data_IF_545719565102
#
_entry.id   IF_545719565102
#
_cell.length_a   1.000
_cell.length_b   1.000
_cell.length_c   1.000
_cell.angle_alpha   90.00
_cell.angle_beta   90.00
_cell.angle_gamma   90.00
#
_symmetry.space_group_name_H-M   'P 1'
#
loop_
_entity.id
_entity.type
_entity.pdbx_description
1 polymer ?
#
# COMPACT_ATOMS: atom_id res chain seq x y z
N UNK A 1 54.20 13.45 -40.75
CA UNK A 1 53.57 14.68 -41.34
C UNK A 1 52.01 14.81 -40.40
N UNK A 2 52.15 15.33 -39.02
CA UNK A 2 52.00 16.81 -38.54
C UNK A 2 50.69 17.18 -39.10
N UNK A 3 49.35 16.97 -38.01
CA UNK A 3 49.21 18.29 -37.40
C UNK A 3 47.83 17.84 -36.93
N UNK A 4 47.33 18.32 -35.69
CA UNK A 4 47.75 18.95 -34.73
C UNK A 4 46.25 19.40 -33.83
N UNK A 5 46.10 18.94 -32.51
CA UNK A 5 45.07 19.50 -31.73
C UNK A 5 45.05 20.74 -30.96
N UNK A 6 43.73 21.22 -31.59
CA UNK A 6 43.49 22.42 -31.08
C UNK A 6 42.17 22.49 -30.54
N UNK A 7 42.52 22.08 -29.12
CA UNK A 7 41.14 22.66 -27.58
C UNK A 7 41.07 24.08 -28.23
N UNK A 8 40.26 25.04 -28.29
CA UNK A 8 39.58 26.44 -27.31
C UNK A 8 38.45 27.01 -27.78
N UNK A 9 37.52 26.14 -27.11
CA UNK A 9 37.13 27.91 -26.29
C UNK A 9 36.31 27.65 -24.59
N UNK A 10 36.49 28.83 -24.09
CA UNK A 10 36.15 28.71 -22.95
C UNK A 10 35.14 30.11 -22.63
N UNK A 11 34.97 29.37 -21.51
CA UNK A 11 33.88 30.90 -20.35
C UNK A 11 32.50 30.34 -20.49
N UNK A 12 31.75 29.84 -19.38
CA UNK A 12 30.82 30.34 -18.80
C UNK A 12 30.07 28.98 -17.27
N UNK A 13 30.43 28.75 -16.44
CA UNK A 13 29.88 27.85 -15.15
C UNK A 13 28.24 29.11 -14.94
N UNK A 14 27.14 28.61 -15.59
CA UNK A 14 26.30 28.81 -15.00
C UNK A 14 25.07 27.97 -14.44
N UNK A 15 25.41 27.94 -13.29
CA UNK A 15 24.62 27.05 -12.63
C UNK A 15 23.35 26.27 -12.38
N UNK A 16 23.30 25.03 -12.67
CA UNK A 16 22.03 24.44 -12.99
C UNK A 16 20.83 25.04 -11.94
N UNK A 17 19.41 24.53 -12.19
CA UNK A 17 18.72 24.19 -11.45
C UNK A 17 18.15 23.02 -11.73
N UNK A 18 17.95 21.53 -11.31
CA UNK A 18 16.96 20.65 -11.15
C UNK A 18 16.05 20.43 -11.69
N UNK A 19 16.38 19.00 -12.26
CA UNK A 19 15.35 18.09 -12.09
C UNK A 19 14.62 17.94 -12.91
N UNK A 20 14.37 17.70 -14.15
CA UNK A 20 13.77 16.79 -15.41
C UNK A 20 13.94 15.63 -15.69
N UNK A 21 12.80 15.05 -15.13
CA UNK A 21 12.80 13.70 -15.13
C UNK A 21 11.76 13.18 -16.25
N UNK A 22 11.94 13.68 -17.61
CA UNK A 22 11.65 12.26 -18.40
C UNK A 22 11.74 10.80 -18.41
N UNK A 23 10.27 10.28 -18.53
CA UNK A 23 9.99 8.94 -18.53
C UNK A 23 9.90 8.55 -20.34
N UNK A 24 10.99 7.80 -20.40
CA UNK A 24 10.75 6.89 -22.44
C UNK A 24 10.27 5.67 -21.62
N UNK A 25 9.32 5.10 -22.26
CA UNK A 25 8.66 3.63 -22.68
C UNK A 25 9.19 3.72 -23.52
N UNK A 26 10.80 3.15 -23.87
CA UNK A 26 10.97 2.55 -24.97
C UNK A 26 10.83 1.04 -25.56
N UNK A 27 9.62 1.00 -26.59
CA UNK A 27 9.29 0.00 -27.19
C UNK A 27 10.14 -0.72 -28.42
N UNK A 28 10.76 -1.61 -28.85
CA UNK A 28 11.43 -1.50 -29.42
C UNK A 28 10.50 -2.20 -30.47
N UNK A 29 10.36 -2.06 -31.46
CA UNK A 29 9.50 -3.15 -32.35
C UNK A 29 10.84 -3.29 -33.59
N UNK A 30 10.32 -4.28 -33.92
CA UNK A 30 12.01 -5.05 -34.92
C UNK A 30 11.27 -4.07 -36.31
N UNK A 31 12.49 -3.39 -36.97
CA UNK A 31 12.31 -2.87 -37.90
C UNK A 31 11.79 -3.69 -39.44
N UNK A 32 10.97 -3.28 -39.92
CA UNK A 32 10.94 -4.18 -41.28
C UNK A 32 11.06 -2.82 -41.88
N UNK A 33 11.72 -2.83 -43.26
CA UNK A 33 11.98 -1.81 -43.97
C UNK A 33 10.81 -1.18 -45.05
N UNK A 34 10.82 -0.25 -45.02
CA UNK A 34 10.05 0.68 -46.19
C UNK A 34 8.85 1.16 -45.79
N UNK A 35 8.03 1.33 -44.77
CA UNK A 35 7.02 2.41 -44.57
C UNK A 35 7.25 2.86 -43.91
N UNK A 36 6.72 4.49 -44.58
CA UNK A 36 6.94 6.09 -43.66
C UNK A 36 6.04 6.00 -43.05
N UNK A 37 6.86 6.06 -41.77
CA UNK A 37 5.76 6.04 -39.99
C UNK A 37 4.54 7.43 -40.71
N UNK A 38 3.57 7.38 -39.74
CA UNK A 38 2.15 8.57 -40.14
C UNK A 38 2.86 9.64 -39.31
N UNK A 39 3.01 11.25 -39.49
CA UNK A 39 3.21 11.93 -38.78
C UNK A 39 2.22 11.88 -37.37
N UNK A 40 2.36 10.88 -36.08
CA UNK A 40 1.63 11.03 -35.15
C UNK A 40 2.08 12.55 -34.66
N UNK A 41 0.80 13.30 -34.86
CA UNK A 41 1.00 14.67 -33.59
C UNK A 41 0.84 14.28 -32.51
N UNK A 42 2.06 14.52 -32.10
CA UNK A 42 2.21 14.77 -30.51
C UNK A 42 1.42 15.36 -29.63
N UNK A 43 0.10 15.20 -29.69
CA UNK A 43 -0.59 16.05 -28.68
C UNK A 43 0.22 16.60 -27.78
N UNK A 44 -0.20 17.97 -27.55
CA UNK A 44 0.71 18.99 -26.65
C UNK A 44 0.55 18.10 -25.30
N UNK A 45 2.19 17.73 -24.28
CA UNK A 45 2.07 16.90 -23.31
C UNK A 45 2.07 18.72 -22.06
N UNK A 46 0.98 18.78 -22.05
CA UNK A 46 0.90 20.17 -21.20
C UNK A 46 1.61 19.90 -19.98
N UNK A 47 2.64 21.03 -18.95
CA UNK A 47 3.50 20.62 -18.14
C UNK A 47 2.22 20.66 -16.64
N UNK A 48 2.70 19.50 -15.94
CA UNK A 48 2.05 18.85 -14.82
C UNK A 48 2.27 20.26 -13.51
N UNK A 49 1.18 20.53 -13.51
CA UNK A 49 0.87 22.13 -11.79
C UNK A 49 1.78 21.18 -11.15
N UNK A 50 2.25 21.83 -10.02
CA UNK A 50 2.80 21.78 -8.84
C UNK A 50 1.95 22.39 -7.72
N UNK A 51 1.13 23.23 -8.42
CA UNK A 51 0.14 23.89 -7.30
C UNK A 51 -0.65 23.05 -6.17
N UNK A 52 -0.97 23.59 -4.98
CA UNK A 52 -1.91 22.88 -4.10
C UNK A 52 -2.84 22.80 -4.31
N UNK A 53 -4.11 22.20 -4.31
CA UNK A 53 -5.24 21.61 -4.54
C UNK A 53 -6.54 22.59 -3.86
N UNK A 54 -6.87 23.69 -4.73
CA UNK A 54 -7.99 24.32 -4.21
C UNK A 54 -9.06 23.91 -3.56
N UNK A 55 -10.08 24.19 -2.89
CA UNK A 55 -11.04 23.92 -2.38
C UNK A 55 -12.39 23.34 -3.20
N UNK A 56 -11.82 24.40 -4.13
CA UNK A 56 -13.40 24.28 -5.85
C UNK A 56 -13.16 22.97 -6.15
N UNK A 57 -11.56 23.18 -6.78
CA UNK A 57 -10.61 21.66 -7.20
C UNK A 57 -11.73 20.58 -6.42
N UNK A 58 -11.42 20.35 -5.05
CA UNK A 58 -11.81 19.63 -4.36
C UNK A 58 -13.43 19.35 -4.29
N UNK A 59 -13.98 19.72 -4.74
CA UNK A 59 -16.04 20.22 -5.08
C UNK A 59 -15.89 19.40 -6.19
N UNK A 60 -15.14 19.85 -7.34
CA UNK A 60 -14.96 19.40 -8.75
C UNK A 60 -15.06 17.59 -8.50
N UNK A 61 -14.19 17.45 -7.88
CA UNK A 61 -13.39 16.07 -7.83
C UNK A 61 -14.37 14.70 -7.43
N UNK A 62 -15.04 15.61 -6.09
CA UNK A 62 -15.54 14.89 -5.69
C UNK A 62 -17.42 14.82 -6.47
N UNK A 63 -17.78 15.63 -7.06
CA UNK A 63 -18.91 15.76 -7.97
C UNK A 63 -18.59 14.87 -9.25
N UNK A 64 -17.13 14.44 -9.78
CA UNK A 64 -16.92 13.67 -11.15
C UNK A 64 -16.91 12.35 -10.32
N UNK A 65 -16.15 11.95 -8.99
CA UNK A 65 -16.01 10.99 -9.12
C UNK A 65 -17.52 10.34 -8.75
N UNK A 66 -18.58 10.99 -8.30
CA UNK A 66 -19.87 10.30 -8.00
C UNK A 66 -20.26 10.14 -9.79
N UNK A 67 -20.07 10.98 -10.62
CA UNK A 67 -20.91 10.26 -11.56
C UNK A 67 -19.66 9.49 -12.24
N UNK A 68 -18.52 9.21 -12.24
CA UNK A 68 -17.50 8.05 -13.03
C UNK A 68 -16.67 7.30 -12.02
N UNK A 69 -17.13 6.57 -11.36
CA UNK A 69 -16.29 6.17 -9.85
C UNK A 69 -15.28 5.23 -10.76
N UNK A 70 -13.99 5.65 -10.01
CA UNK A 70 -12.98 4.40 -10.43
C UNK A 70 -11.96 5.20 -11.93
N UNK A 71 -12.62 6.18 -12.84
CA UNK A 71 -12.33 6.25 -13.75
C UNK A 71 -11.81 7.42 -14.03
N UNK A 72 -10.45 7.44 -13.20
CA UNK A 72 -9.06 8.66 -12.67
C UNK A 72 -8.80 9.13 -14.46
N UNK A 73 -8.25 8.28 -15.55
CA UNK A 73 -8.50 9.14 -16.66
C UNK A 73 -9.37 10.21 -16.87
N UNK A 74 -10.52 9.82 -17.07
CA UNK A 74 -11.75 10.31 -17.23
C UNK A 74 -11.85 11.68 -16.33
N UNK A 75 -12.09 11.25 -15.22
CA UNK A 75 -11.71 12.65 -14.38
C UNK A 75 -10.33 13.43 -14.60
N UNK A 76 -9.54 12.88 -14.60
CA UNK A 76 -8.04 14.15 -14.97
C UNK A 76 -8.25 14.89 -15.67
N UNK A 77 -8.49 14.34 -17.29
CA UNK A 77 -8.98 14.92 -18.82
C UNK A 77 -9.81 16.46 -17.94
N UNK A 78 -10.64 16.32 -16.81
CA UNK A 78 -11.60 17.56 -16.53
C UNK A 78 -10.43 18.37 -15.77
N UNK A 79 -10.14 18.05 -15.56
CA UNK A 79 -8.32 19.11 -14.72
C UNK A 79 -7.61 19.79 -15.42
N UNK A 80 -7.34 20.95 -15.15
CA UNK A 80 -6.07 21.51 -16.09
C UNK A 80 -4.61 21.19 -15.45
N UNK A 81 -3.87 20.76 -16.26
CA UNK A 81 -2.63 20.63 -15.85
C UNK A 81 -2.35 19.33 -14.50
N UNK A 82 -3.58 18.32 -14.40
CA UNK A 82 -3.37 17.91 -12.98
C UNK A 82 -3.42 16.17 -13.66
N UNK A 83 -2.41 15.37 -13.23
CA UNK A 83 -2.06 14.06 -14.26
C UNK A 83 -3.19 12.85 -12.96
N UNK A 84 -3.66 11.88 -13.63
CA UNK A 84 -4.44 11.07 -12.73
C UNK A 84 -3.81 10.49 -11.25
N UNK A 85 -2.54 10.33 -11.20
CA UNK A 85 -1.69 10.11 -9.99
C UNK A 85 -1.96 11.21 -9.03
N UNK A 86 -1.59 12.70 -9.40
CA UNK A 86 -2.39 13.65 -8.57
C UNK A 86 -3.69 13.47 -7.75
N UNK A 87 -4.56 13.37 -9.35
CA UNK A 87 -6.28 13.34 -8.57
C UNK A 87 -6.55 12.14 -7.54
N UNK A 88 -6.18 11.13 -8.25
CA UNK A 88 -6.19 9.78 -6.94
C UNK A 88 -5.78 10.02 -6.11
N UNK A 89 -4.41 10.72 -5.76
CA UNK A 89 -3.82 11.13 -3.98
C UNK A 89 -4.84 12.29 -3.06
N UNK A 90 -5.26 13.40 -4.48
CA UNK A 90 -5.90 14.28 -3.90
C UNK A 90 -7.53 13.57 -3.03
N UNK A 91 -8.11 13.03 -4.03
CA UNK A 91 -9.42 12.50 -3.45
C UNK A 91 -9.08 11.26 -2.67
N UNK A 92 -7.69 10.46 -2.31
CA UNK A 92 -7.76 9.89 -1.12
C UNK A 92 -7.40 10.75 0.46
N UNK A 93 -6.60 11.79 0.02
CA UNK A 93 -6.30 12.79 1.21
C UNK A 93 -7.84 13.38 1.61
N UNK A 94 -8.81 14.15 0.76
CA UNK A 94 -10.08 14.48 1.13
C UNK A 94 -10.53 13.35 1.88
N UNK A 95 -10.60 12.11 1.29
CA UNK A 95 -11.79 11.02 1.88
C UNK A 95 -11.26 10.59 3.56
N UNK A 96 -9.80 10.70 3.60
CA UNK A 96 -8.97 10.17 5.05
C UNK A 96 -9.00 11.64 5.95
N UNK A 97 -9.39 12.69 5.55
CA UNK A 97 -9.87 14.06 6.72
C UNK A 97 -11.12 13.47 7.52
N UNK A 98 -11.71 12.45 7.03
CA UNK A 98 -13.15 11.96 7.48
C UNK A 98 -13.14 11.03 8.46
N UNK A 99 -11.58 10.02 7.90
CA UNK A 99 -11.40 8.64 8.43
C UNK A 99 -10.84 8.90 10.36
N UNK A 100 -11.31 8.51 11.09
CA UNK A 100 -10.83 8.31 12.82
C UNK A 100 -9.90 7.00 12.91
N UNK A 101 -8.94 7.24 13.09
CA UNK A 101 -8.22 6.28 13.56
C UNK A 101 -7.44 6.34 14.67
N UNK A 102 -8.25 6.83 15.97
CA UNK A 102 -8.02 6.48 17.47
C UNK A 102 -8.78 5.00 17.95
N UNK A 103 -8.44 5.04 19.13
CA UNK A 103 -9.05 3.89 19.46
C UNK A 103 -9.99 3.26 19.19
N UNK A 104 -10.34 1.94 19.42
CA UNK A 104 -11.70 1.58 18.95
C UNK A 104 -12.38 1.10 20.23
N UNK A 105 -13.58 2.05 20.49
CA UNK A 105 -14.88 1.75 21.41
C UNK A 105 -15.55 0.54 21.57
N UNK A 106 -15.97 0.24 22.59
CA UNK A 106 -16.59 -1.30 22.76
C UNK A 106 -17.70 -1.20 21.60
N UNK A 107 -18.93 -0.18 21.81
CA UNK A 107 -19.69 -0.30 20.38
C UNK A 107 -19.17 -0.32 19.02
N UNK A 108 -18.37 0.24 19.25
CA UNK A 108 -17.58 -0.21 17.85
C UNK A 108 -17.04 -1.56 17.17
N UNK A 109 -16.53 -2.29 18.33
CA UNK A 109 -15.67 -3.11 18.49
C UNK A 109 -17.25 -4.91 18.13
N UNK A 110 -18.70 -4.31 19.07
CA UNK A 110 -19.64 -5.18 19.04
C UNK A 110 -20.43 -4.93 17.44
N UNK A 111 -20.33 -3.58 17.15
CA UNK A 111 -21.11 -3.33 15.62
C UNK A 111 -19.99 -3.79 14.69
N UNK A 112 -18.88 -4.12 14.61
CA UNK A 112 -18.16 -4.60 13.60
C UNK A 112 -18.37 -5.75 13.46
N UNK A 113 -18.27 -6.69 15.02
CA UNK A 113 -18.76 -8.07 14.92
C UNK A 113 -20.02 -8.63 14.47
N UNK A 114 -21.08 -7.59 14.72
CA UNK A 114 -22.27 -7.94 14.11
C UNK A 114 -22.35 -7.61 12.28
N UNK A 115 -21.88 -6.73 12.00
CA UNK A 115 -21.34 -6.11 10.14
C UNK A 115 -20.65 -7.53 9.71
N UNK A 116 -19.38 -7.93 10.57
CA UNK A 116 -19.02 -9.21 9.88
C UNK A 116 -19.90 -10.54 9.64
N UNK A 117 -20.72 -10.90 10.84
CA UNK A 117 -21.77 -11.81 10.79
C UNK A 117 -22.70 -11.47 9.06
N UNK A 118 -23.06 -10.46 9.30
CA UNK A 118 -24.21 -9.93 8.28
C UNK A 118 -23.26 -10.06 6.63
N UNK A 119 -22.22 -9.37 6.92
CA UNK A 119 -21.29 -9.37 5.26
C UNK A 119 -20.37 -10.29 5.05
N UNK A 120 -19.79 -10.62 6.05
CA UNK A 120 -18.45 -12.00 5.57
C UNK A 120 -17.65 -11.29 5.42
N UNK A 121 -16.81 -11.83 5.44
CA UNK A 121 -14.98 -11.06 5.32
C UNK A 121 -14.57 -10.80 3.70
N UNK A 122 -15.57 -10.45 3.05
CA UNK A 122 -15.13 -10.67 1.84
C UNK A 122 -15.32 -9.05 1.26
N UNK A 123 -16.20 -8.33 2.01
CA UNK A 123 -16.09 -6.86 1.40
C UNK A 123 -16.20 -5.93 2.49
N UNK A 124 -14.72 -5.68 3.34
CA UNK A 124 -14.49 -4.59 4.23
C UNK A 124 -14.93 -2.69 4.17
N UNK A 125 -14.98 -2.63 2.45
CA UNK A 125 -15.41 -1.27 2.38
C UNK A 125 -16.68 -1.41 2.93
N UNK A 126 -18.18 -2.50 2.53
CA UNK A 126 -19.05 -1.89 3.18
C UNK A 126 -19.15 -1.90 4.87
N UNK A 127 -18.21 -2.91 5.24
CA UNK A 127 -18.25 -3.12 6.83
C UNK A 127 -17.84 -1.63 6.97
N UNK A 128 -17.01 -0.81 6.80
CA UNK A 128 -16.15 0.27 7.01
C UNK A 128 -17.28 1.09 6.80
N UNK A 129 -17.65 0.81 5.90
CA UNK A 129 -18.89 2.36 5.57
C UNK A 129 -20.27 2.47 6.71
N UNK A 130 -20.34 0.91 7.31
CA UNK A 130 -21.82 1.16 8.00
C UNK A 130 -21.17 0.46 9.59
N UNK A 131 -20.29 1.23 9.82
CA UNK A 131 -19.49 1.36 11.50
C UNK A 131 -20.08 2.76 11.65
N UNK A 132 -20.43 3.14 12.62
CA UNK A 132 -20.88 3.86 13.85
C UNK A 132 -19.67 5.23 13.75
N UNK A 133 -18.88 4.82 13.38
CA UNK A 133 -17.59 6.19 13.05
C UNK A 133 -17.14 5.62 11.72
N UNK A 134 -16.52 6.11 10.85
CA UNK A 134 -16.13 6.16 10.10
C UNK A 134 -14.58 5.63 10.07
N UNK A 135 -14.12 4.16 9.31
CA UNK A 135 -12.98 4.03 9.57
C UNK A 135 -12.42 3.54 7.94
N UNK A 136 -10.94 3.56 8.37
CA UNK A 136 -10.04 2.81 7.12
C UNK A 136 -10.52 1.36 6.69
N UNK A 137 -11.11 1.22 5.66
CA UNK A 137 -11.37 -0.73 5.80
C UNK A 137 -10.09 -1.30 5.58
N UNK A 138 -9.24 -0.85 5.46
CA UNK A 138 -7.73 -1.68 5.88
C UNK A 138 -7.72 -1.66 7.33
N UNK A 139 -7.95 -0.63 8.10
CA UNK A 139 -7.35 -0.60 9.46
C UNK A 139 -8.31 -1.19 9.93
N UNK A 140 -9.76 -1.50 9.34
CA UNK A 140 -11.11 -2.71 9.82
C UNK A 140 -10.44 -4.14 10.25
N UNK A 141 -10.35 -4.28 8.43
CA UNK A 141 -10.10 -5.56 7.95
C UNK A 141 -8.43 -5.99 9.14
N UNK A 142 -7.68 -5.31 9.23
CA UNK A 142 -6.18 -5.60 10.09
C UNK A 142 -6.86 -5.74 11.82
N UNK A 143 -7.62 -4.84 12.01
CA UNK A 143 -8.54 -5.22 13.21
C UNK A 143 -9.12 -6.02 14.23
N UNK A 144 -10.09 -6.84 12.89
CA UNK A 144 -10.75 -8.34 12.36
C UNK A 144 -9.50 -8.79 12.63
N UNK A 145 -8.75 -9.47 11.75
CA UNK A 145 -7.75 -10.02 11.42
C UNK A 145 -6.93 -10.66 12.81
N UNK A 146 -6.35 -9.39 13.25
CA UNK A 146 -5.21 -9.26 14.47
C UNK A 146 -5.80 -9.53 16.00
N UNK A 147 -7.29 -9.44 16.07
CA UNK A 147 -8.05 -8.92 17.74
C UNK A 147 -8.98 -9.24 17.62
N UNK A 148 -10.06 -9.36 16.64
CA UNK A 148 -11.68 -9.59 17.11
C UNK A 148 -11.34 -10.99 16.18
N UNK A 149 -11.41 -11.58 15.73
CA UNK A 149 -11.91 -13.02 14.82
C UNK A 149 -11.43 -14.20 15.87
N UNK A 150 -12.77 -14.78 15.94
CA UNK A 150 -13.28 -15.65 17.32
C UNK A 150 -12.39 -17.28 16.87
N UNK A 151 -11.55 -17.32 15.45
CA UNK A 151 -11.07 -18.37 15.18
C UNK A 151 -9.81 -18.70 15.96
N UNK A 152 -9.29 -17.10 16.30
CA UNK A 152 -8.23 -17.03 16.95
C UNK A 152 -8.31 -16.81 18.72
N UNK A 153 -7.80 -17.55 19.81
CA UNK A 153 -7.81 -17.40 20.75
C UNK A 153 -7.28 -15.93 21.06
N UNK A 154 -7.91 -15.80 22.46
CA UNK A 154 -6.56 -14.80 22.96
C UNK A 154 -6.35 -14.79 24.76
N UNK A 155 -5.56 -14.52 25.22
CA UNK A 155 -4.57 -15.39 26.70
C UNK A 155 -3.81 -15.96 26.22
N UNK A 156 -3.31 -16.93 27.24
CA UNK A 156 -2.27 -17.78 27.63
C UNK A 156 -2.14 -19.00 26.65
N UNK A 157 -0.95 -19.08 26.59
CA UNK A 157 -0.63 -20.23 25.71
C UNK A 157 -0.85 -21.38 26.50
N UNK A 158 -1.27 -22.48 25.63
CA UNK A 158 -1.18 -23.75 26.33
C UNK A 158 0.12 -24.24 25.77
N UNK A 159 0.45 -25.35 26.60
CA UNK A 159 1.52 -26.71 26.13
C UNK A 159 1.73 -27.05 24.53
N UNK A 160 -0.06 -27.55 24.37
CA UNK A 160 -0.26 -28.16 23.53
C UNK A 160 -0.10 -27.27 22.30
N UNK A 161 -0.48 -25.91 22.48
CA UNK A 161 -0.21 -24.87 21.32
C UNK A 161 1.09 -24.60 20.75
N UNK A 162 2.16 -24.87 22.15
CA UNK A 162 3.47 -24.17 21.96
C UNK A 162 4.33 -25.25 21.75
N UNK A 163 3.86 -26.68 21.75
CA UNK A 163 4.29 -27.82 20.95
C UNK A 163 4.31 -28.02 19.36
N UNK A 164 2.99 -27.10 18.97
CA UNK A 164 2.29 -27.64 17.87
C UNK A 164 3.05 -26.44 16.83
N UNK A 165 2.97 -25.32 17.51
CA UNK A 165 3.99 -24.30 17.11
C UNK A 165 5.66 -24.64 17.26
N UNK A 166 6.48 -25.42 17.98
CA UNK A 166 7.48 -25.60 17.89
C UNK A 166 7.60 -26.56 16.47
N UNK A 167 6.74 -27.54 16.05
CA UNK A 167 6.70 -28.56 15.81
C UNK A 167 6.65 -28.13 14.04
N UNK A 168 5.71 -27.35 13.65
CA UNK A 168 5.28 -26.19 12.81
C UNK A 168 6.57 -25.20 11.86
N UNK A 169 6.93 -24.76 13.29
CA UNK A 169 7.84 -24.06 12.37
C UNK A 169 9.16 -24.85 11.91
N UNK A 170 9.88 -25.86 11.71
CA UNK A 170 11.12 -26.11 11.03
C UNK A 170 10.33 -26.80 9.38
N UNK A 171 9.14 -26.99 9.59
CA UNK A 171 8.02 -27.51 8.67
C UNK A 171 8.18 -26.15 7.56
N UNK A 172 7.83 -25.28 7.86
CA UNK A 172 7.75 -23.92 7.05
C UNK A 172 8.69 -22.67 7.21
N UNK A 173 10.06 -23.69 7.18
CA UNK A 173 11.45 -22.79 7.15
C UNK A 173 11.63 -22.83 5.96
N UNK A 174 11.75 -21.38 5.21
CA UNK A 174 12.38 -21.22 4.14
C UNK A 174 13.44 -20.61 4.01
N UNK A 175 14.72 -20.79 2.68
CA UNK A 175 16.19 -20.62 2.79
C UNK A 175 16.36 -19.01 3.45
N UNK A 176 17.48 -19.06 3.71
CA UNK A 176 18.42 -17.65 4.74
C UNK A 176 17.30 -17.77 5.80
N UNK A 177 16.89 -18.60 6.71
CA UNK A 177 16.01 -18.05 7.99
C UNK A 177 14.70 -18.06 8.11
N UNK A 178 14.23 -17.84 7.15
CA UNK A 178 13.14 -17.25 6.87
C UNK A 178 11.50 -18.09 7.10
N UNK A 179 10.75 -17.83 8.19
CA UNK A 179 9.63 -18.50 8.73
C UNK A 179 8.34 -18.45 7.65
N UNK A 180 7.73 -19.32 7.74
CA UNK A 180 6.40 -18.82 6.95
C UNK A 180 5.49 -18.85 8.12
N UNK A 181 5.18 -17.39 8.63
CA UNK A 181 4.49 -17.64 9.83
C UNK A 181 2.77 -17.68 9.60
N UNK A 182 2.75 -17.26 8.50
CA UNK A 182 1.06 -17.70 7.81
C UNK A 182 0.93 -19.11 7.85
N UNK A 183 1.43 -19.57 7.31
CA UNK A 183 1.12 -21.33 6.85
C UNK A 183 1.75 -21.68 8.43
N UNK A 184 2.29 -21.94 9.54
CA UNK A 184 2.62 -21.54 10.83
C UNK A 184 1.20 -21.69 11.71
N UNK A 185 0.90 -20.18 11.53
CA UNK A 185 -0.41 -20.06 11.99
C UNK A 185 -1.55 -20.70 11.94
N UNK A 186 -1.99 -21.06 10.42
CA UNK A 186 -2.51 -22.46 9.47
C UNK A 186 -2.41 -24.01 10.32
N UNK A 187 -1.15 -24.21 10.32
CA UNK A 187 -0.60 -25.38 11.12
C UNK A 187 -1.67 -25.35 12.64
N UNK A 188 -1.47 -24.26 13.30
CA UNK A 188 -1.52 -24.24 14.55
C UNK A 188 -3.24 -24.00 15.10
N UNK A 189 -3.68 -23.83 14.07
CA UNK A 189 -5.20 -23.01 13.57
C UNK A 189 -6.13 -22.42 14.93
N UNK A 190 -5.34 -22.00 16.10
CA UNK A 190 -5.70 -21.74 17.34
C UNK A 190 -5.22 -20.21 17.65
N UNK A 191 -4.05 -19.83 16.95
CA UNK A 191 -3.53 -18.15 17.18
C UNK A 191 -3.29 -18.09 15.22
N UNK A 192 -3.44 -16.63 15.44
CA UNK A 192 -2.86 -15.44 13.99
C UNK A 192 -1.23 -15.52 13.85
N UNK A 193 -0.88 -15.72 12.75
CA UNK A 193 0.38 -15.25 12.19
C UNK A 193 1.46 -14.59 13.37
N UNK A 194 0.91 -13.41 14.00
CA UNK A 194 1.63 -12.58 14.71
C UNK A 194 1.61 -13.12 15.98
N UNK A 195 0.69 -13.82 16.63
CA UNK A 195 0.71 -14.34 17.88
C UNK A 195 2.35 -15.35 17.84
N UNK A 196 1.97 -16.12 16.95
CA UNK A 196 2.87 -17.05 16.43
C UNK A 196 4.35 -16.69 16.47
N UNK A 197 4.34 -15.40 15.63
CA UNK A 197 6.26 -15.16 15.97
C UNK A 197 5.97 -14.39 17.16
N UNK A 198 5.29 -13.88 17.56
CA UNK A 198 5.71 -13.38 19.16
C UNK A 198 6.01 -13.99 20.03
N UNK A 199 5.12 -15.15 20.55
CA UNK A 199 5.73 -16.60 21.20
C UNK A 199 6.69 -17.47 21.03
N UNK A 200 7.37 -17.23 19.70
CA UNK A 200 8.50 -17.84 19.19
C UNK A 200 9.28 -16.92 19.83
N UNK A 201 9.70 -15.78 19.12
CA UNK A 201 10.85 -14.70 19.35
C UNK A 201 10.75 -14.60 20.90
N UNK A 202 10.02 -14.21 21.54
CA UNK A 202 10.30 -13.82 22.57
C UNK A 202 10.16 -14.84 24.09
N UNK A 203 9.68 -16.35 23.56
CA UNK A 203 9.66 -17.42 24.66
C UNK A 203 10.15 -18.42 24.60
N UNK A 204 9.60 -19.20 23.20
CA UNK A 204 10.68 -20.02 22.91
C UNK A 204 11.76 -20.26 21.99
N UNK A 205 12.31 -19.02 21.26
CA UNK A 205 13.61 -19.02 20.85
C UNK A 205 14.65 -19.63 21.58
N UNK A 206 15.63 -20.43 21.02
CA UNK A 206 16.20 -21.41 21.80
C UNK A 206 17.45 -20.77 21.79
N UNK A 207 17.96 -19.23 20.82
CA UNK A 207 18.93 -18.16 21.42
C UNK A 207 18.52 -17.04 22.14
N UNK A 208 17.28 -17.20 22.49
CA UNK A 208 16.95 -16.12 24.08
C UNK A 208 17.39 -16.75 25.04
N UNK A 209 18.80 -16.11 25.16
CA UNK A 209 19.56 -15.99 26.65
C UNK A 209 18.42 -15.54 27.46
N UNK A 210 18.09 -16.26 28.56
CA UNK A 210 17.24 -15.81 29.72
C UNK A 210 18.29 -14.80 30.30
N UNK A 211 18.47 -13.44 30.22
CA UNK A 211 19.43 -12.87 30.57
C UNK A 211 19.23 -13.10 32.34
N UNK A 212 20.30 -13.08 32.92
CA UNK A 212 20.77 -13.35 33.80
C UNK A 212 20.33 -11.45 34.49
N UNK A 213 19.40 -11.85 35.49
CA UNK A 213 19.00 -10.89 36.30
C UNK A 213 18.10 -12.26 37.47
N UNK A 214 19.15 -12.77 38.00
CA UNK A 214 18.89 -13.10 39.86
C UNK A 214 19.08 -11.89 40.55
#
# INVERSE_FOLDING_TARGET
MLLAWCISKTSSLLTQPLGKRLYNTTVQLPRTAGQTLPKIQIEQKHAISRRKFTPEEDKKLLQLYSKYPRQWSRIASEFDHRAPPAILNRYKAITAKDVFYGPYQKKEIEALRNLVEKYGENDWVKVAAEMPRKRDPLTVRRTWMEALDPQHKRGAWSKIEDEKLMEAIPRFHKEGNLVDWSAVADAVKTRNRKQCYERFMYQLNPSHTRGLYS
#
